data_IF_546659413298
#
_entry.id   IF_546659413298
#
_cell.length_a   1.000
_cell.length_b   1.000
_cell.length_c   1.000
_cell.angle_alpha   90.00
_cell.angle_beta   90.00
_cell.angle_gamma   90.00
#
_symmetry.space_group_name_H-M   'P 1'
#
loop_
_entity.id
_entity.type
_entity.pdbx_description
1 polymer ?
#
# COMPACT_ATOMS: atom_id res chain seq x y z
N UNK A 1 10.19 -4.89 16.72
CA UNK A 1 9.83 -3.95 14.84
C UNK A 1 10.18 -2.91 14.47
N UNK A 2 11.21 -3.47 13.10
CA UNK A 2 12.06 -2.26 12.75
C UNK A 2 11.00 -1.41 12.33
N UNK A 3 11.57 0.47 12.34
CA UNK A 3 10.49 1.50 12.81
C UNK A 3 10.21 1.74 10.76
N UNK A 4 10.92 0.90 9.86
CA UNK A 4 11.12 0.94 8.64
C UNK A 4 9.51 0.15 8.26
N UNK A 5 9.44 -1.06 8.36
CA UNK A 5 8.42 -2.30 8.55
C UNK A 5 6.94 -1.69 9.19
N UNK A 6 6.10 -1.11 8.26
CA UNK A 6 4.33 -0.47 8.51
C UNK A 6 3.58 -1.96 8.68
N UNK A 7 3.88 -2.57 7.78
CA UNK A 7 3.16 -3.93 8.12
C UNK A 7 3.87 -5.14 7.93
N UNK A 8 3.11 -5.75 9.22
CA UNK A 8 3.63 -7.41 8.97
C UNK A 8 3.26 -8.62 8.24
N UNK A 9 4.01 -9.58 7.74
CA UNK A 9 4.38 -10.40 6.73
C UNK A 9 2.72 -11.38 6.74
N UNK A 10 2.11 -11.13 7.68
CA UNK A 10 0.62 -11.53 7.29
C UNK A 10 -0.39 -10.68 7.56
N UNK A 11 -0.21 -9.57 7.88
CA UNK A 11 -0.75 -8.93 7.15
C UNK A 11 -0.73 -8.45 5.72
N UNK A 12 0.40 -8.58 5.55
CA UNK A 12 0.75 -8.35 3.95
C UNK A 12 0.28 -9.50 2.79
N UNK A 13 0.40 -10.64 3.42
CA UNK A 13 -0.56 -11.70 2.96
C UNK A 13 -2.14 -11.67 2.16
N UNK A 14 -2.99 -11.02 3.04
CA UNK A 14 -3.87 -10.40 3.50
C UNK A 14 -4.44 -9.65 2.64
N UNK A 15 -3.19 -8.72 2.07
CA UNK A 15 -3.47 -7.52 1.35
C UNK A 15 -3.28 -7.51 -0.15
N UNK A 16 -1.91 -8.53 -0.40
CA UNK A 16 -1.56 -8.74 -1.73
C UNK A 16 -2.42 -9.47 -2.74
N UNK A 17 -3.58 -10.28 -2.35
CA UNK A 17 -4.49 -10.68 -3.40
C UNK A 17 -5.43 -9.65 -3.70
N UNK A 18 -5.42 -8.59 -2.72
CA UNK A 18 -6.69 -7.24 -3.73
C UNK A 18 -5.97 -6.16 -3.96
N UNK A 19 -4.60 -6.40 -4.40
CA UNK A 19 -3.58 -5.32 -5.31
C UNK A 19 -4.28 -5.57 -6.93
N UNK A 20 -4.51 -4.17 -7.43
CA UNK A 20 -4.72 -4.67 -9.04
C UNK A 20 -3.62 -5.45 -10.02
N UNK A 21 -4.02 -6.12 -10.15
CA UNK A 21 -3.09 -6.91 -11.31
C UNK A 21 -2.39 -6.30 -12.44
N UNK A 22 -1.62 -6.48 -12.92
CA UNK A 22 -1.19 -5.97 -14.66
C UNK A 22 -1.71 -6.65 -15.20
N UNK A 23 -2.03 -7.95 -15.27
CA UNK A 23 -2.66 -8.74 -15.96
C UNK A 23 -3.22 -8.49 -17.26
N UNK A 24 -2.83 -8.65 -18.47
CA UNK A 24 -3.26 -8.37 -20.01
C UNK A 24 -2.72 -6.88 -20.17
N UNK A 25 -1.79 -6.46 -19.56
CA UNK A 25 -1.37 -4.87 -19.87
C UNK A 25 0.21 -4.97 -20.04
N UNK A 26 0.72 -4.33 -20.83
CA UNK A 26 2.08 -4.05 -21.41
C UNK A 26 2.91 -3.20 -20.26
N UNK A 27 3.70 -3.63 -19.66
CA UNK A 27 4.53 -2.77 -18.80
C UNK A 27 4.18 -3.66 -17.71
N UNK A 28 4.95 -3.71 -16.94
CA UNK A 28 4.96 -4.02 -15.55
C UNK A 28 4.79 -3.21 -14.37
N UNK A 29 3.74 -2.54 -14.29
CA UNK A 29 3.00 -1.02 -13.79
C UNK A 29 3.69 -1.59 -12.58
N UNK A 30 3.18 -2.69 -11.96
CA UNK A 30 2.81 -3.11 -10.58
C UNK A 30 3.92 -3.50 -9.97
N UNK A 31 5.03 -3.65 -10.34
CA UNK A 31 5.96 -4.05 -9.42
C UNK A 31 6.19 -3.00 -7.94
N UNK A 32 6.36 -4.55 -6.76
CA UNK A 32 6.72 -3.21 -5.45
C UNK A 32 5.31 -2.91 -4.81
N UNK A 33 4.24 -3.72 -4.86
CA UNK A 33 3.05 -3.09 -4.11
C UNK A 33 3.28 -2.82 -3.17
N UNK A 34 3.58 -4.13 -2.33
CA UNK A 34 4.23 -3.95 -0.90
C UNK A 34 4.69 -2.47 -0.11
N UNK A 35 5.89 -2.15 -1.12
CA UNK A 35 6.91 -0.86 -0.99
C UNK A 35 5.70 0.51 -1.10
N UNK A 36 4.47 0.26 -1.77
CA UNK A 36 3.78 1.45 -2.07
C UNK A 36 2.82 1.26 -0.80
N UNK A 37 2.49 0.47 -0.63
CA UNK A 37 1.13 0.29 0.28
C UNK A 37 1.82 0.86 1.49
N UNK A 38 3.16 0.15 1.98
CA UNK A 38 4.09 0.89 3.26
C UNK A 38 4.23 1.92 3.57
N UNK A 39 4.71 2.96 2.20
CA UNK A 39 5.02 4.37 2.15
C UNK A 39 3.37 5.12 1.88
N UNK A 40 2.27 4.48 1.83
CA UNK A 40 1.25 5.30 2.04
C UNK A 40 0.59 5.05 3.39
N UNK A 41 0.52 3.90 4.15
CA UNK A 41 0.94 3.84 5.42
C UNK A 41 1.93 5.03 6.34
N UNK A 42 2.70 4.31 5.80
CA UNK A 42 4.13 5.51 7.09
C UNK A 42 3.69 7.05 6.98
N UNK A 43 3.27 7.48 5.62
CA UNK A 43 2.86 8.45 5.16
C UNK A 43 1.60 8.95 6.10
N UNK A 44 0.39 8.26 6.41
CA UNK A 44 -0.82 8.79 7.30
C UNK A 44 -0.56 8.26 8.79
N UNK A 45 0.32 7.37 9.19
CA UNK A 45 1.16 7.32 10.47
C UNK A 45 1.53 8.56 11.10
N UNK A 46 2.74 9.19 9.94
CA UNK A 46 3.79 10.02 10.89
C UNK A 46 3.15 11.39 10.05
N UNK A 47 1.98 11.98 9.99
CA UNK A 47 1.21 13.36 9.18
C UNK A 47 2.62 14.00 7.98
N UNK A 48 3.28 13.57 7.56
CA UNK A 48 4.31 14.30 6.89
C UNK A 48 4.32 14.30 5.48
N UNK A 49 4.14 15.74 4.95
CA UNK A 49 3.96 16.01 3.83
C UNK A 49 4.31 14.95 2.51
N UNK A 50 3.77 14.55 1.20
CA UNK A 50 4.10 13.84 0.35
C UNK A 50 5.65 14.13 -0.14
N UNK A 51 6.08 15.28 -0.55
CA UNK A 51 7.27 15.65 -1.41
C UNK A 51 8.60 14.92 0.28
N UNK A 52 8.19 15.03 1.62
CA UNK A 52 9.24 14.49 2.58
C UNK A 52 8.91 13.19 2.29
N UNK A 53 8.31 11.93 1.65
CA UNK A 53 7.93 10.03 1.86
C UNK A 53 9.48 9.87 1.76
N UNK A 54 10.15 9.35 2.84
CA UNK A 54 11.58 8.35 2.62
C UNK A 54 11.81 8.02 1.16
N UNK A 55 13.01 7.83 0.57
CA UNK A 55 13.03 7.60 -1.06
C UNK A 55 13.19 5.84 -0.96
N UNK A 56 13.70 4.87 0.81
CA UNK A 56 13.26 3.85 0.57
C UNK A 56 11.40 3.27 -0.12
N UNK A 57 10.43 3.83 0.02
CA UNK A 57 9.28 3.62 -0.73
C UNK A 57 8.91 4.32 -2.03
N UNK A 58 10.20 4.78 -2.83
CA UNK A 58 10.29 4.88 -3.73
C UNK A 58 9.91 6.62 -4.12
N UNK A 59 9.97 7.46 -5.38
CA UNK A 59 9.51 8.35 -5.97
C UNK A 59 8.33 8.92 -5.47
N UNK A 60 7.89 9.98 -4.07
CA UNK A 60 6.48 9.98 -4.05
C UNK A 60 5.68 10.14 -4.67
N UNK A 61 6.07 11.31 -6.19
CA UNK A 61 4.77 11.27 -7.27
C UNK A 61 4.32 9.75 -7.31
N UNK A 62 5.32 8.63 -7.67
CA UNK A 62 4.73 7.18 -7.75
C UNK A 62 3.51 6.93 -6.72
N UNK A 63 3.63 7.11 -5.40
CA UNK A 63 3.55 6.86 -4.55
C UNK A 63 1.98 7.08 -4.18
N UNK A 64 2.02 8.76 -4.38
CA UNK A 64 1.01 9.47 -4.85
C UNK A 64 0.41 9.02 -5.76
N UNK A 65 0.39 8.91 -6.75
CA UNK A 65 -0.13 8.40 -8.44
C UNK A 65 -0.87 7.05 -7.41
N UNK A 66 -0.17 5.77 -7.22
CA UNK A 66 -0.43 4.91 -6.85
C UNK A 66 -2.13 5.18 -5.95
N UNK A 67 -1.70 5.58 -4.87
CA UNK A 67 -2.78 6.10 -3.78
C UNK A 67 -3.60 6.47 -4.31
N UNK A 68 -3.60 7.48 -5.15
CA UNK A 68 -4.76 8.26 -5.92
C UNK A 68 -5.50 7.67 -6.48
N UNK A 69 -5.42 6.96 -7.02
CA UNK A 69 -5.73 5.17 -8.14
C UNK A 69 -6.50 4.42 -6.98
N UNK A 70 -5.91 3.74 -6.21
CA UNK A 70 -6.63 2.71 -5.29
C UNK A 70 -7.73 3.48 -4.12
N UNK A 71 -7.82 4.97 -3.92
CA UNK A 71 -9.03 5.68 -3.77
C UNK A 71 -9.95 5.17 -4.69
N UNK A 72 -9.57 5.87 -5.99
CA UNK A 72 -10.38 5.93 -6.71
C UNK A 72 -11.35 4.51 -7.49
N UNK A 73 -10.44 3.33 -7.49
CA UNK A 73 -10.85 1.92 -7.67
C UNK A 73 -11.74 1.08 -6.42
N UNK A 74 -11.44 1.40 -4.71
CA UNK A 74 -12.27 0.85 -4.19
C UNK A 74 -10.60 0.19 -3.69
N UNK A 75 -9.55 0.09 -3.92
CA UNK A 75 -8.47 -0.84 -3.60
C UNK A 75 -8.65 -0.67 -1.65
N UNK A 76 -8.63 0.63 -1.27
CA UNK A 76 -8.58 1.10 0.05
C UNK A 76 -9.81 0.47 1.01
N UNK A 77 -10.92 0.30 0.17
CA UNK A 77 -11.97 -0.32 0.97
C UNK A 77 -11.90 -1.98 1.55
N UNK A 78 -11.53 -2.33 0.32
CA UNK A 78 -10.96 -3.61 0.39
C UNK A 78 -10.00 -4.20 1.07
N UNK A 79 -9.01 -3.48 1.07
CA UNK A 79 -7.93 -3.59 2.33
C UNK A 79 -8.43 -3.31 3.37
N UNK A 80 -9.07 -2.34 4.04
CA UNK A 80 -9.45 -2.34 5.20
C UNK A 80 -11.06 -3.12 5.68
N UNK A 81 -11.73 -3.73 4.66
CA UNK A 81 -12.82 -4.60 5.10
C UNK A 81 -12.11 -6.18 5.56
N UNK A 82 -10.69 -6.10 4.59
CA UNK A 82 -10.29 -7.48 4.86
C UNK A 82 -9.07 -7.58 6.34
N UNK A 83 -8.66 -6.32 6.50
CA UNK A 83 -7.95 -6.41 8.00
C UNK A 83 -8.70 -5.92 8.89
N UNK A 84 -10.10 -4.93 8.68
CA UNK A 84 -11.26 -5.55 10.25
C UNK A 84 -11.90 -7.10 10.48
N UNK A 85 -11.97 -7.75 9.50
CA UNK A 85 -12.75 -9.19 9.14
C UNK A 85 -11.40 -9.87 9.90
N UNK A 86 -10.19 -9.68 9.68
CA UNK A 86 -9.08 -10.23 10.06
C UNK A 86 -9.06 -10.05 11.82
N UNK A 87 -8.66 -8.79 12.12
CA UNK A 87 -8.59 -8.23 13.52
C UNK A 87 -10.47 -8.54 14.83
N UNK A 88 -11.59 -9.06 13.91
CA UNK A 88 -12.25 -9.35 14.40
C UNK A 88 -12.57 -10.47 14.49
N UNK A 89 -11.71 -11.82 14.06
CA UNK A 89 -11.19 -13.09 13.97
C UNK A 89 -10.27 -13.45 14.94
N UNK A 90 -9.37 -12.63 15.89
CA UNK A 90 -8.34 -13.04 16.24
C UNK A 90 -8.40 -12.75 17.63
#
# INVERSE_FOLDING_TARGET
MSRSAVLSDAQWELIEPLMPSSDGKRGNRFRDHRRIVEGVVYRFRTGIAWRDLPERFGPWQTVWKRHRRFCGDGTWDRIHTALLAHADAA
#
